data_IF_707923882026
#
_entry.id   IF_707923882026
#
_cell.length_a   1.000
_cell.length_b   1.000
_cell.length_c   1.000
_cell.angle_alpha   90.00
_cell.angle_beta   90.00
_cell.angle_gamma   90.00
#
_symmetry.space_group_name_H-M   'P 1'
#
loop_
_entity.id
_entity.type
_entity.pdbx_description
1 polymer ?
2 polymer ?
#
# COMPACT_ATOMS: atom_id res chain seq x y z
N UNK A 2 5.70 -15.16 10.46
CA UNK A 2 7.06 -14.86 9.99
C UNK A 2 7.98 -16.08 10.03
N UNK A 3 9.21 -15.93 9.56
CA UNK A 3 10.27 -16.93 9.74
C UNK A 3 11.28 -16.45 10.77
N UNK A 4 11.71 -17.36 11.64
CA UNK A 4 12.68 -17.08 12.71
C UNK A 4 13.59 -18.29 12.89
N UNK A 5 14.71 -18.06 13.57
CA UNK A 5 15.67 -19.13 13.87
C UNK A 5 15.09 -20.16 14.83
N UNK A 6 15.15 -21.43 14.43
CA UNK A 6 14.75 -22.55 15.29
C UNK A 6 15.80 -22.86 16.35
N UNK A 7 15.52 -23.90 17.14
CA UNK A 7 16.48 -24.45 18.09
C UNK A 7 17.78 -24.89 17.40
N UNK A 8 17.68 -25.40 16.19
CA UNK A 8 18.85 -25.75 15.37
C UNK A 8 19.47 -24.55 14.68
N UNK A 9 19.03 -23.33 14.97
CA UNK A 9 19.59 -22.12 14.37
C UNK A 9 19.10 -21.84 12.97
N UNK A 10 18.81 -22.89 12.19
CA UNK A 10 18.19 -22.72 10.88
C UNK A 10 16.80 -22.09 11.00
N UNK A 11 16.39 -21.40 9.94
CA UNK A 11 15.13 -20.68 9.93
C UNK A 11 13.92 -21.63 9.87
N UNK A 12 12.87 -21.29 10.62
CA UNK A 12 11.59 -21.99 10.58
C UNK A 12 10.48 -20.99 10.82
N UNK A 13 9.25 -21.35 10.41
CA UNK A 13 8.11 -20.45 10.57
C UNK A 13 7.73 -20.29 12.04
N UNK A 14 7.28 -19.09 12.41
CA UNK A 14 6.61 -18.83 13.68
C UNK A 14 5.32 -18.04 13.44
N UNK A 15 4.28 -18.39 14.18
CA UNK A 15 2.94 -17.86 13.94
C UNK A 15 2.85 -16.34 14.11
N UNK A 16 2.08 -15.71 13.22
CA UNK A 16 1.70 -14.31 13.37
C UNK A 16 0.91 -14.14 14.67
N UNK A 17 1.38 -13.25 15.55
CA UNK A 17 0.88 -13.20 16.92
C UNK A 17 -0.55 -12.66 16.99
N UNK A 18 -1.29 -13.02 18.04
CA UNK A 18 -2.63 -12.43 18.24
C UNK A 18 -2.61 -10.92 18.35
N UNK A 19 -1.54 -10.35 18.89
CA UNK A 19 -1.41 -8.89 18.96
C UNK A 19 -1.23 -8.26 17.59
N UNK A 20 -0.44 -8.87 16.71
CA UNK A 20 -0.34 -8.39 15.34
C UNK A 20 -1.66 -8.50 14.58
N UNK A 21 -2.35 -9.64 14.68
CA UNK A 21 -3.66 -9.77 14.02
C UNK A 21 -4.69 -8.79 14.58
N UNK A 22 -4.74 -8.64 15.90
CA UNK A 22 -5.66 -7.66 16.48
C UNK A 22 -5.31 -6.24 16.03
N UNK A 23 -4.03 -5.92 15.94
CA UNK A 23 -3.60 -4.62 15.41
C UNK A 23 -4.05 -4.41 13.96
N UNK A 24 -3.84 -5.41 13.10
CA UNK A 24 -4.28 -5.29 11.71
C UNK A 24 -5.80 -5.17 11.59
N UNK A 25 -6.54 -6.01 12.32
CA UNK A 25 -7.99 -5.91 12.31
C UNK A 25 -8.44 -4.51 12.74
N UNK A 26 -7.84 -4.00 13.82
CA UNK A 26 -8.13 -2.63 14.26
C UNK A 26 -7.79 -1.60 13.19
N UNK A 27 -6.62 -1.72 12.57
CA UNK A 27 -6.22 -0.80 11.50
C UNK A 27 -7.26 -0.74 10.39
N UNK A 28 -7.68 -1.90 9.88
CA UNK A 28 -8.64 -1.89 8.77
C UNK A 28 -10.04 -1.50 9.21
N UNK A 29 -10.44 -1.86 10.43
CA UNK A 29 -11.73 -1.42 10.96
C UNK A 29 -11.80 0.09 11.16
N UNK A 30 -10.75 0.69 11.72
CA UNK A 30 -10.72 2.14 11.93
C UNK A 30 -10.51 2.92 10.63
N UNK A 31 -9.44 2.62 9.90
CA UNK A 31 -8.85 3.54 8.95
C UNK A 31 -9.25 3.28 7.49
N UNK A 32 -9.98 2.20 7.23
CA UNK A 32 -10.81 2.04 6.04
C UNK A 32 -10.12 2.47 4.74
N UNK A 33 -8.89 1.96 4.54
CA UNK A 33 -8.07 2.26 3.35
C UNK A 33 -7.83 3.75 3.12
N UNK A 34 -7.64 4.51 4.20
CA UNK A 34 -6.82 5.70 4.13
C UNK A 34 -5.36 5.29 3.91
N UNK A 35 -4.58 6.09 3.17
CA UNK A 35 -3.30 5.57 2.63
C UNK A 35 -2.33 5.04 3.66
N UNK A 36 -2.37 5.49 4.91
CA UNK A 36 -1.49 4.96 5.94
C UNK A 36 -1.71 3.47 6.22
N UNK A 37 -2.85 2.92 5.79
CA UNK A 37 -3.08 1.47 5.89
C UNK A 37 -2.03 0.65 5.13
N UNK A 38 -1.45 1.19 4.06
CA UNK A 38 -0.41 0.47 3.32
C UNK A 38 0.91 0.41 4.08
N UNK A 39 1.45 1.53 4.59
CA UNK A 39 2.60 1.41 5.50
C UNK A 39 2.33 0.59 6.74
N UNK A 40 1.14 0.71 7.34
CA UNK A 40 0.80 -0.12 8.50
C UNK A 40 0.76 -1.60 8.13
N UNK A 41 0.14 -1.95 7.00
CA UNK A 41 0.18 -3.32 6.52
C UNK A 41 1.62 -3.82 6.35
N UNK A 42 2.44 -3.03 5.65
CA UNK A 42 3.82 -3.45 5.38
C UNK A 42 4.68 -3.55 6.64
N UNK A 43 4.44 -2.70 7.64
CA UNK A 43 5.14 -2.78 8.91
C UNK A 43 4.68 -3.98 9.73
N UNK A 44 3.37 -4.20 9.83
CA UNK A 44 2.83 -5.35 10.54
C UNK A 44 3.22 -6.66 9.87
N UNK A 45 3.38 -6.66 8.56
CA UNK A 45 3.67 -7.86 7.78
C UNK A 45 5.16 -8.08 7.47
N UNK A 46 6.07 -7.48 8.23
CA UNK A 46 7.50 -7.71 7.98
C UNK A 46 7.87 -9.18 8.18
N UNK A 47 8.63 -9.71 7.22
CA UNK A 47 9.06 -11.11 7.24
C UNK A 47 7.98 -12.14 7.08
N UNK A 48 6.79 -11.73 6.66
CA UNK A 48 5.64 -12.62 6.53
C UNK A 48 5.79 -13.62 5.38
N UNK A 49 5.46 -14.87 5.64
CA UNK A 49 5.26 -15.83 4.56
C UNK A 49 3.92 -15.55 3.87
N UNK A 50 3.71 -16.09 2.67
CA UNK A 50 2.37 -16.01 2.06
C UNK A 50 1.23 -16.51 2.95
N UNK A 51 1.44 -17.57 3.74
CA UNK A 51 0.41 -17.97 4.69
C UNK A 51 0.11 -16.89 5.73
N UNK A 52 1.13 -16.14 6.17
CA UNK A 52 0.89 -15.04 7.09
C UNK A 52 0.16 -13.89 6.43
N UNK A 53 0.48 -13.60 5.17
CA UNK A 53 -0.21 -12.55 4.43
C UNK A 53 -1.67 -12.89 4.21
N UNK A 54 -1.93 -14.12 3.74
CA UNK A 54 -3.30 -14.59 3.60
C UNK A 54 -4.05 -14.58 4.92
N UNK A 55 -3.38 -14.91 6.03
CA UNK A 55 -4.04 -14.83 7.34
C UNK A 55 -4.44 -13.40 7.68
N UNK A 56 -3.57 -12.43 7.41
CA UNK A 56 -3.94 -11.03 7.65
C UNK A 56 -5.14 -10.61 6.80
N UNK A 57 -5.10 -10.92 5.51
CA UNK A 57 -6.19 -10.48 4.62
C UNK A 57 -7.52 -11.18 4.91
N UNK A 58 -7.48 -12.46 5.29
CA UNK A 58 -8.71 -13.16 5.66
C UNK A 58 -9.38 -12.60 6.92
N UNK A 59 -8.62 -12.11 7.90
CA UNK A 59 -9.22 -11.56 9.10
C UNK A 59 -9.94 -10.23 8.88
N UNK A 60 -9.83 -9.60 7.72
CA UNK A 60 -10.56 -8.36 7.44
C UNK A 60 -12.06 -8.64 7.40
N UNK A 61 -12.77 -8.14 8.42
CA UNK A 61 -14.22 -8.18 8.41
C UNK A 61 -14.82 -6.99 7.67
N UNK A 62 -15.96 -7.22 7.02
CA UNK A 62 -16.51 -6.22 6.12
C UNK A 62 -15.59 -5.93 4.95
N UNK A 63 -15.79 -4.74 4.36
CA UNK A 63 -14.96 -4.26 3.24
C UNK A 63 -14.91 -5.25 2.07
N UNK A 64 -15.91 -6.13 1.94
CA UNK A 64 -15.79 -7.25 1.01
C UNK A 64 -15.76 -6.82 -0.46
N UNK A 65 -16.26 -5.63 -0.80
CA UNK A 65 -16.04 -5.09 -2.14
C UNK A 65 -14.57 -4.77 -2.38
N UNK A 66 -13.93 -4.10 -1.41
CA UNK A 66 -12.50 -3.83 -1.50
C UNK A 66 -11.66 -5.11 -1.55
N UNK A 67 -11.97 -6.09 -0.69
CA UNK A 67 -11.25 -7.35 -0.72
C UNK A 67 -11.43 -8.13 -2.02
N UNK A 68 -12.56 -7.97 -2.72
CA UNK A 68 -12.64 -8.54 -4.08
C UNK A 68 -11.80 -7.77 -5.08
N UNK A 69 -11.73 -6.44 -4.98
CA UNK A 69 -10.78 -5.70 -5.81
C UNK A 69 -9.35 -6.13 -5.55
N UNK A 70 -9.04 -6.51 -4.32
CA UNK A 70 -7.71 -7.03 -3.99
C UNK A 70 -7.46 -8.40 -4.62
N UNK A 71 -8.42 -9.32 -4.52
CA UNK A 71 -8.23 -10.64 -5.11
C UNK A 71 -8.12 -10.59 -6.62
N UNK A 72 -8.91 -9.75 -7.30
CA UNK A 72 -8.74 -9.65 -8.75
C UNK A 72 -7.42 -8.99 -9.13
N UNK A 73 -6.87 -8.12 -8.28
CA UNK A 73 -5.53 -7.60 -8.53
C UNK A 73 -4.47 -8.68 -8.37
N UNK A 74 -4.50 -9.43 -7.27
CA UNK A 74 -3.55 -10.52 -7.08
C UNK A 74 -3.67 -11.55 -8.20
N UNK A 75 -4.88 -11.79 -8.71
CA UNK A 75 -5.01 -12.63 -9.90
C UNK A 75 -4.27 -12.04 -11.10
N UNK A 76 -4.44 -10.75 -11.33
CA UNK A 76 -3.76 -10.07 -12.43
C UNK A 76 -2.25 -10.09 -12.26
N UNK A 77 -1.74 -9.79 -11.05
CA UNK A 77 -0.31 -9.87 -10.80
C UNK A 77 0.22 -11.29 -10.92
N UNK A 78 -0.53 -12.27 -10.40
CA UNK A 78 -0.08 -13.67 -10.48
C UNK A 78 -0.10 -14.20 -11.91
N UNK A 79 -1.08 -13.78 -12.71
CA UNK A 79 -1.07 -14.14 -14.14
C UNK A 79 0.10 -13.49 -14.87
N UNK A 80 0.40 -12.23 -14.57
CA UNK A 80 1.59 -11.59 -15.12
C UNK A 80 2.88 -12.30 -14.72
N UNK A 81 2.99 -12.73 -13.47
CA UNK A 81 4.14 -13.54 -13.05
C UNK A 81 4.24 -14.84 -13.86
N UNK A 82 3.13 -15.57 -13.99
CA UNK A 82 3.13 -16.78 -14.80
C UNK A 82 3.32 -16.54 -16.30
N UNK A 83 3.10 -15.32 -16.77
CA UNK A 83 3.48 -14.95 -18.13
C UNK A 83 4.97 -14.65 -18.21
N UNK A 84 5.48 -13.93 -17.22
CA UNK A 84 6.89 -13.54 -17.16
C UNK A 84 7.81 -14.74 -16.97
N UNK A 85 7.61 -15.52 -15.91
CA UNK A 85 8.48 -16.68 -15.63
C UNK A 85 8.09 -17.92 -16.44
N UNK A 86 9.01 -18.51 -17.24
CA UNK A 86 8.72 -19.79 -17.92
C UNK A 86 8.70 -20.97 -16.97
N UNK A 87 8.40 -22.16 -17.48
CA UNK A 87 8.47 -23.41 -16.71
C UNK A 87 9.69 -24.21 -17.14
N UNK A 88 10.46 -24.67 -16.15
CA UNK A 88 11.71 -25.39 -16.41
C UNK A 88 11.44 -26.75 -17.06
N UNK A 97 14.65 -26.79 -4.95
CA UNK A 97 13.30 -26.26 -5.07
C UNK A 97 12.96 -25.94 -6.53
N UNK A 98 11.70 -26.20 -6.91
CA UNK A 98 11.15 -25.70 -8.16
C UNK A 98 11.02 -24.18 -8.13
N UNK A 99 10.93 -23.59 -9.33
CA UNK A 99 10.52 -22.20 -9.44
C UNK A 99 9.04 -22.06 -9.07
N UNK A 100 8.67 -21.14 -8.17
CA UNK A 100 7.26 -21.01 -7.78
C UNK A 100 6.40 -20.42 -8.89
N UNK A 101 5.24 -21.02 -9.13
CA UNK A 101 4.23 -20.41 -9.99
C UNK A 101 3.54 -19.27 -9.24
N UNK A 102 2.84 -18.43 -9.99
CA UNK A 102 2.14 -17.30 -9.38
C UNK A 102 1.16 -17.73 -8.31
N UNK A 103 0.45 -18.83 -8.54
CA UNK A 103 -0.42 -19.43 -7.53
C UNK A 103 0.35 -19.96 -6.31
N UNK A 104 1.62 -20.32 -6.48
CA UNK A 104 2.43 -20.73 -5.32
C UNK A 104 2.88 -19.54 -4.50
N UNK A 105 3.25 -18.44 -5.16
CA UNK A 105 3.61 -17.22 -4.45
C UNK A 105 2.43 -16.67 -3.66
N UNK A 106 1.23 -16.71 -4.24
CA UNK A 106 0.01 -16.34 -3.52
C UNK A 106 -0.33 -17.28 -2.37
N UNK A 107 0.42 -18.36 -2.17
CA UNK A 107 0.09 -19.35 -1.15
C UNK A 107 -1.13 -20.19 -1.44
N UNK A 108 -1.66 -20.15 -2.66
CA UNK A 108 -2.87 -20.90 -2.99
C UNK A 108 -2.58 -22.34 -3.37
N UNK A 109 -1.40 -22.62 -3.94
CA UNK A 109 -1.07 -23.96 -4.44
C UNK A 109 0.24 -24.51 -3.85
N UNK A 110 0.71 -23.97 -2.73
CA UNK A 110 1.89 -24.51 -2.05
C UNK A 110 1.60 -24.74 -0.58
N UNK A 111 2.34 -25.69 0.01
CA UNK A 111 2.47 -25.78 1.46
C UNK A 111 3.23 -24.58 2.03
N UNK A 112 3.12 -24.41 3.34
CA UNK A 112 4.00 -23.49 4.07
C UNK A 112 5.45 -23.95 4.05
N UNK A 113 5.68 -25.27 4.07
CA UNK A 113 7.05 -25.79 3.98
C UNK A 113 7.75 -25.35 2.70
N UNK A 114 7.04 -25.34 1.56
CA UNK A 114 7.63 -24.81 0.33
C UNK A 114 7.95 -23.32 0.46
N UNK A 115 7.11 -22.57 1.16
CA UNK A 115 7.37 -21.15 1.34
C UNK A 115 8.59 -20.90 2.22
N UNK A 116 8.76 -21.70 3.28
CA UNK A 116 10.00 -21.65 4.05
C UNK A 116 11.19 -22.04 3.18
N UNK A 117 11.04 -23.08 2.36
CA UNK A 117 12.08 -23.49 1.44
C UNK A 117 12.55 -22.36 0.53
N UNK A 118 11.61 -21.77 -0.21
CA UNK A 118 11.93 -20.67 -1.10
C UNK A 118 12.52 -19.47 -0.35
N UNK A 119 11.96 -19.11 0.80
CA UNK A 119 12.47 -17.96 1.54
C UNK A 119 13.83 -18.19 2.19
N UNK A 120 14.24 -19.44 2.43
CA UNK A 120 15.53 -19.73 3.05
C UNK A 120 16.56 -20.28 2.06
N UNK A 121 16.20 -20.45 0.78
CA UNK A 121 17.15 -20.89 -0.23
C UNK A 121 18.25 -19.84 -0.44
N UNK A 122 19.35 -20.28 -1.06
CA UNK A 122 20.47 -19.40 -1.44
C UNK A 122 20.73 -19.47 -2.94
N UNK A 123 20.60 -18.36 -3.68
CA UNK A 123 19.98 -17.08 -3.28
C UNK A 123 18.52 -17.28 -2.88
N UNK A 124 17.95 -16.39 -2.07
CA UNK A 124 16.54 -16.54 -1.69
C UNK A 124 15.62 -16.35 -2.88
N UNK A 125 14.49 -17.06 -2.82
CA UNK A 125 13.35 -16.77 -3.70
C UNK A 125 12.27 -16.17 -2.79
N UNK A 126 12.20 -14.84 -2.67
CA UNK A 126 11.50 -14.21 -1.52
C UNK A 126 9.99 -14.10 -1.74
N UNK A 127 9.34 -15.26 -1.80
CA UNK A 127 7.90 -15.30 -2.09
C UNK A 127 7.09 -14.43 -1.14
N UNK A 128 7.53 -14.29 0.11
CA UNK A 128 6.86 -13.38 1.03
C UNK A 128 6.89 -11.92 0.59
N UNK A 129 8.03 -11.46 0.07
CA UNK A 129 8.09 -10.09 -0.43
C UNK A 129 7.43 -9.93 -1.79
N UNK A 130 7.60 -10.89 -2.70
CA UNK A 130 6.96 -10.80 -4.00
C UNK A 130 5.45 -10.69 -3.83
N UNK A 131 4.89 -11.57 -3.00
CA UNK A 131 3.45 -11.53 -2.75
C UNK A 131 3.04 -10.27 -2.01
N UNK A 132 3.82 -9.82 -1.03
CA UNK A 132 3.50 -8.55 -0.39
C UNK A 132 3.52 -7.37 -1.36
N UNK A 133 4.38 -7.40 -2.39
CA UNK A 133 4.28 -6.39 -3.44
C UNK A 133 2.95 -6.44 -4.16
N UNK A 134 2.48 -7.64 -4.52
CA UNK A 134 1.19 -7.72 -5.20
C UNK A 134 0.04 -7.24 -4.31
N UNK A 135 0.05 -7.63 -3.04
CA UNK A 135 -0.97 -7.17 -2.11
C UNK A 135 -0.95 -5.66 -1.94
N UNK A 136 0.23 -5.07 -1.78
CA UNK A 136 0.35 -3.62 -1.65
C UNK A 136 -0.08 -2.90 -2.93
N UNK A 137 0.20 -3.48 -4.10
CA UNK A 137 -0.29 -2.90 -5.36
C UNK A 137 -1.81 -2.96 -5.49
N UNK A 138 -2.44 -3.98 -4.93
CA UNK A 138 -3.89 -4.00 -4.86
C UNK A 138 -4.48 -3.07 -3.81
N UNK A 139 -3.82 -2.99 -2.66
CA UNK A 139 -4.23 -2.02 -1.65
C UNK A 139 -4.09 -0.60 -2.17
N UNK A 140 -3.10 -0.33 -3.01
CA UNK A 140 -3.03 0.96 -3.70
C UNK A 140 -4.25 1.21 -4.55
N UNK A 141 -4.59 0.30 -5.47
CA UNK A 141 -5.81 0.48 -6.26
C UNK A 141 -7.04 0.75 -5.39
N UNK A 142 -7.12 0.07 -4.24
CA UNK A 142 -8.25 0.28 -3.32
C UNK A 142 -8.19 1.66 -2.69
N UNK A 143 -7.03 2.03 -2.13
CA UNK A 143 -6.86 3.34 -1.51
C UNK A 143 -7.20 4.47 -2.49
N UNK A 144 -6.70 4.46 -3.72
CA UNK A 144 -7.10 5.46 -4.73
C UNK A 144 -8.55 5.42 -5.04
N UNK A 145 -9.23 4.29 -4.91
CA UNK A 145 -10.67 4.33 -5.15
C UNK A 145 -11.47 4.84 -3.94
N UNK A 146 -11.00 4.56 -2.73
CA UNK A 146 -11.64 5.07 -1.51
C UNK A 146 -11.36 6.56 -1.28
N UNK A 147 -10.29 7.10 -1.83
CA UNK A 147 -10.06 8.55 -1.85
C UNK A 147 -11.17 9.29 -2.60
N UNK A 148 -11.91 10.19 -1.94
CA UNK A 148 -13.13 10.76 -2.55
C UNK A 148 -12.90 11.94 -3.49
N UNK A 149 -11.70 12.52 -3.56
CA UNK A 149 -11.45 13.76 -4.29
C UNK A 149 -10.21 13.65 -5.16
N UNK A 150 -10.29 14.17 -6.38
CA UNK A 150 -9.09 14.41 -7.17
C UNK A 150 -8.26 15.51 -6.54
N UNK A 151 -6.94 15.44 -6.76
CA UNK A 151 -6.05 16.54 -6.42
C UNK A 151 -6.41 17.84 -7.13
N UNK A 152 -7.07 17.76 -8.29
CA UNK A 152 -7.59 18.94 -8.96
C UNK A 152 -8.73 19.61 -8.19
N UNK A 153 -9.43 18.85 -7.33
CA UNK A 153 -10.54 19.40 -6.56
C UNK A 153 -10.10 20.16 -5.31
N UNK A 154 -8.90 19.91 -4.80
CA UNK A 154 -8.46 20.54 -3.55
C UNK A 154 -8.12 22.00 -3.78
N UNK A 155 -8.88 22.90 -3.13
CA UNK A 155 -8.62 24.33 -3.11
C UNK A 155 -8.73 24.86 -1.68
N UNK A 156 -8.03 25.96 -1.41
CA UNK A 156 -8.15 26.66 -0.14
C UNK A 156 -9.37 27.57 -0.12
N UNK A 157 -10.14 27.51 0.97
CA UNK A 157 -11.22 28.45 1.19
C UNK A 157 -10.73 29.85 1.52
N UNK A 158 -11.53 30.88 1.24
CA UNK A 158 -11.14 32.24 1.62
C UNK A 158 -10.87 32.42 3.11
N UNK A 159 -11.50 31.62 3.97
CA UNK A 159 -11.32 31.70 5.42
C UNK A 159 -10.52 30.54 5.99
N UNK A 160 -9.79 29.79 5.16
CA UNK A 160 -9.13 28.55 5.60
C UNK A 160 -7.63 28.75 5.82
N UNK A 161 -7.07 28.33 6.96
CA UNK A 161 -5.62 28.47 7.17
C UNK A 161 -4.80 27.71 6.15
N UNK A 162 -3.67 28.30 5.76
CA UNK A 162 -2.82 27.72 4.72
C UNK A 162 -2.20 26.39 5.11
N UNK A 163 -2.01 26.15 6.41
CA UNK A 163 -1.56 24.82 6.86
C UNK A 163 -2.65 23.76 6.73
N UNK A 164 -3.92 24.10 6.95
CA UNK A 164 -4.98 23.11 6.76
C UNK A 164 -5.23 22.80 5.29
N UNK A 165 -4.94 23.74 4.40
CA UNK A 165 -4.87 23.45 2.97
C UNK A 165 -3.64 22.64 2.55
N UNK A 166 -2.44 22.97 3.02
CA UNK A 166 -1.32 22.06 2.78
C UNK A 166 -1.62 20.64 3.27
N UNK A 167 -2.22 20.51 4.45
CA UNK A 167 -2.52 19.17 4.95
C UNK A 167 -3.51 18.44 4.06
N UNK A 168 -4.58 19.12 3.62
CA UNK A 168 -5.52 18.49 2.70
C UNK A 168 -4.89 18.17 1.35
N UNK A 169 -4.03 19.06 0.85
CA UNK A 169 -3.41 18.86 -0.44
C UNK A 169 -2.46 17.68 -0.43
N UNK A 170 -1.50 17.64 0.48
CA UNK A 170 -0.57 16.51 0.50
C UNK A 170 -1.24 15.21 0.92
N UNK A 171 -2.27 15.24 1.78
CA UNK A 171 -3.00 14.01 2.06
C UNK A 171 -3.75 13.50 0.84
N UNK A 172 -4.21 14.38 -0.04
CA UNK A 172 -4.79 13.94 -1.31
C UNK A 172 -3.73 13.50 -2.32
N UNK A 173 -2.63 14.25 -2.41
CA UNK A 173 -1.54 13.95 -3.34
C UNK A 173 -0.94 12.58 -3.07
N UNK A 174 -0.81 12.21 -1.80
CA UNK A 174 -0.33 10.88 -1.43
C UNK A 174 -1.17 9.75 -2.01
N UNK A 175 -2.44 10.00 -2.33
CA UNK A 175 -3.33 9.00 -2.91
C UNK A 175 -3.57 9.17 -4.41
N UNK A 176 -2.85 10.06 -5.10
CA UNK A 176 -2.96 10.16 -6.55
C UNK A 176 -2.25 8.99 -7.26
N UNK A 177 -2.83 8.59 -8.39
CA UNK A 177 -2.22 7.56 -9.26
C UNK A 177 -1.00 8.09 -10.02
N UNK A 178 -0.98 9.39 -10.32
CA UNK A 178 -0.08 9.94 -11.34
C UNK A 178 1.40 9.70 -11.03
N UNK A 179 2.21 9.69 -12.09
CA UNK A 179 3.63 9.46 -11.99
C UNK A 179 4.31 10.55 -11.16
N UNK A 180 5.51 10.24 -10.66
CA UNK A 180 6.22 11.18 -9.80
C UNK A 180 6.59 12.47 -10.53
N UNK A 181 6.73 12.45 -11.85
CA UNK A 181 6.89 13.69 -12.62
C UNK A 181 5.66 14.57 -12.51
N UNK A 182 4.47 13.96 -12.57
CA UNK A 182 3.23 14.72 -12.40
C UNK A 182 3.06 15.18 -10.96
N UNK A 183 3.35 14.34 -9.97
CA UNK A 183 3.27 14.81 -8.59
C UNK A 183 4.24 15.95 -8.30
N UNK A 184 5.46 15.90 -8.84
CA UNK A 184 6.35 17.05 -8.75
C UNK A 184 5.74 18.30 -9.35
N UNK A 185 5.26 18.21 -10.59
CA UNK A 185 4.59 19.36 -11.19
C UNK A 185 3.39 19.83 -10.39
N UNK A 186 2.62 18.90 -9.82
CA UNK A 186 1.48 19.29 -8.98
C UNK A 186 1.92 20.04 -7.74
N UNK A 187 2.95 19.57 -7.04
CA UNK A 187 3.39 20.29 -5.86
C UNK A 187 3.84 21.70 -6.21
N UNK A 188 4.54 21.87 -7.33
CA UNK A 188 5.00 23.21 -7.65
C UNK A 188 3.86 24.11 -8.13
N UNK A 189 3.17 23.70 -9.20
CA UNK A 189 2.16 24.56 -9.83
C UNK A 189 0.82 24.61 -9.10
N UNK A 190 0.24 23.45 -8.76
CA UNK A 190 -1.06 23.45 -8.09
C UNK A 190 -0.99 24.00 -6.66
N UNK A 191 0.10 23.76 -5.94
CA UNK A 191 0.19 24.34 -4.60
C UNK A 191 0.11 25.86 -4.64
N UNK A 192 0.78 26.51 -5.58
CA UNK A 192 0.62 27.95 -5.75
C UNK A 192 -0.79 28.30 -6.26
N UNK A 193 -1.24 27.65 -7.34
CA UNK A 193 -2.43 28.11 -8.04
C UNK A 193 -3.74 27.92 -7.27
N UNK A 194 -3.86 26.87 -6.46
CA UNK A 194 -5.14 26.60 -5.81
C UNK A 194 -5.30 27.25 -4.44
N UNK A 195 -4.26 27.92 -3.93
CA UNK A 195 -4.40 28.75 -2.73
C UNK A 195 -5.38 29.89 -2.95
N UNK A 196 -6.01 30.34 -1.85
CA UNK A 196 -6.92 31.49 -1.90
C UNK A 196 -6.14 32.76 -2.28
N UNK A 197 -6.83 33.78 -2.82
CA UNK A 197 -6.09 34.89 -3.45
C UNK A 197 -5.14 35.64 -2.53
N UNK A 198 -5.44 35.75 -1.24
CA UNK A 198 -4.50 36.35 -0.29
C UNK A 198 -3.22 35.53 -0.19
N UNK A 199 -3.37 34.25 0.15
CA UNK A 199 -2.21 33.38 0.28
C UNK A 199 -1.51 33.20 -1.06
N UNK A 200 -2.28 32.98 -2.13
CA UNK A 200 -1.68 32.88 -3.46
C UNK A 200 -0.89 34.13 -3.83
N UNK A 201 -1.33 35.32 -3.40
CA UNK A 201 -0.52 36.51 -3.62
C UNK A 201 0.83 36.41 -2.92
N UNK A 202 0.84 35.93 -1.68
CA UNK A 202 2.14 35.74 -1.00
C UNK A 202 2.98 34.68 -1.71
N UNK A 203 2.36 33.58 -2.15
CA UNK A 203 3.10 32.53 -2.87
C UNK A 203 3.61 32.96 -4.24
N UNK A 204 2.90 33.88 -4.92
CA UNK A 204 3.42 34.45 -6.16
C UNK A 204 4.51 35.47 -5.90
N UNK A 205 4.48 36.12 -4.74
CA UNK A 205 5.57 37.02 -4.35
C UNK A 205 6.83 36.23 -4.00
N UNK A 206 6.68 35.04 -3.40
CA UNK A 206 7.81 34.13 -3.26
C UNK A 206 8.29 33.58 -4.59
N UNK A 207 7.36 33.15 -5.46
CA UNK A 207 7.70 32.55 -6.73
C UNK A 207 7.76 31.03 -6.74
N UNK A 208 8.22 30.45 -7.87
CA UNK A 208 8.26 28.98 -8.00
C UNK A 208 9.33 28.30 -7.15
N UNK A 209 10.36 29.01 -6.71
CA UNK A 209 11.56 28.41 -6.15
C UNK A 209 11.51 28.07 -4.66
N UNK A 210 10.52 28.59 -3.94
CA UNK A 210 10.45 28.41 -2.49
C UNK A 210 10.21 26.97 -2.07
N UNK A 211 10.78 26.61 -0.92
CA UNK A 211 10.50 25.36 -0.23
C UNK A 211 9.15 25.42 0.49
N UNK A 212 8.61 24.24 0.81
CA UNK A 212 7.37 24.14 1.55
C UNK A 212 7.42 24.81 2.92
N UNK A 213 8.60 24.85 3.55
CA UNK A 213 8.76 25.60 4.79
C UNK A 213 8.61 27.09 4.59
N UNK A 214 9.24 27.62 3.53
CA UNK A 214 9.10 29.05 3.24
C UNK A 214 7.67 29.42 2.89
N UNK A 215 7.00 28.61 2.08
CA UNK A 215 5.61 28.89 1.72
C UNK A 215 4.68 28.85 2.93
N UNK A 216 4.88 27.89 3.84
CA UNK A 216 4.04 27.83 5.04
C UNK A 216 4.36 28.94 6.03
N UNK A 217 5.63 29.23 6.29
CA UNK A 217 5.94 30.29 7.23
C UNK A 217 5.53 31.66 6.69
N UNK A 218 5.63 31.87 5.38
CA UNK A 218 5.16 33.12 4.78
C UNK A 218 3.64 33.27 4.90
N UNK A 219 2.88 32.24 4.53
CA UNK A 219 1.43 32.33 4.64
C UNK A 219 0.89 32.14 6.07
N UNK A 220 1.75 32.06 7.08
CA UNK A 220 1.30 31.87 8.45
C UNK A 220 0.49 33.07 8.94
N UNK A 221 -0.79 32.84 9.26
CA UNK A 221 -1.72 33.88 9.66
C UNK A 221 -2.15 34.83 8.56
N UNK A 222 -1.82 34.54 7.31
CA UNK A 222 -2.24 35.38 6.19
C UNK A 222 -3.70 35.12 5.83
N UNK B 1 -7.76 -18.21 -12.61
CA UNK B 1 -6.98 -17.39 -11.64
C UNK B 1 -6.89 -18.01 -10.27
N UNK B 2 -5.82 -17.71 -9.53
CA UNK B 2 -5.60 -18.41 -8.25
C UNK B 2 -6.62 -18.07 -7.16
N UNK B 3 -7.23 -16.89 -7.19
CA UNK B 3 -8.18 -16.45 -6.17
C UNK B 3 -9.56 -16.21 -6.78
N UNK B 4 -10.46 -17.17 -6.58
CA UNK B 4 -11.81 -17.10 -7.11
C UNK B 4 -12.66 -16.13 -6.28
N UNK B 5 -13.77 -15.61 -6.86
CA UNK B 5 -14.47 -14.48 -6.19
C UNK B 5 -14.98 -14.75 -4.79
N UNK B 6 -15.67 -15.86 -4.56
CA UNK B 6 -16.18 -16.15 -3.23
C UNK B 6 -15.15 -16.72 -2.27
N UNK B 7 -13.99 -17.06 -2.79
CA UNK B 7 -12.99 -17.84 -2.07
C UNK B 7 -12.14 -16.96 -1.17
N UNK B 8 -11.79 -17.49 0.00
CA UNK B 8 -10.86 -16.80 0.90
C UNK B 8 -9.46 -16.74 0.29
N UNK B 9 -8.65 -15.79 0.77
CA UNK B 9 -7.26 -15.69 0.33
C UNK B 9 -6.50 -16.95 0.71
N UNK B 10 -5.74 -17.50 -0.24
CA UNK B 10 -5.04 -18.74 -0.05
C UNK B 10 -5.83 -20.00 -0.38
N UNK B 11 -7.09 -19.87 -0.75
CA UNK B 11 -7.90 -21.01 -1.14
C UNK B 11 -8.16 -21.98 -0.01
N UNK B 12 -8.53 -23.23 -0.34
CA UNK B 12 -8.88 -24.22 0.68
C UNK B 12 -7.74 -24.54 1.65
#
# INVERSE_FOLDING_TARGET
MPIVQNLQGQMVHQAISPRTLNAWVKVVEEKAFSPEVIPMFSALSEGATPQDLNTMLNTVGGHQAAMQMLKETINEEAAEWDRLHPVHAGPIAPGQMREPRGSDIAGTTSTLQEQIGWMTHNPPIPVGEIYKRWIILGLNKIVRMYSPTSILDIRQGPKEPFRDYVDRFYKTLRAEQASQEVKNWMTETLLVQNANPDCKTILKALGPGATLEEMMTACQGVGGPGHKARVL
GPLLPGQSFGGPSVS
#
